data_IF_023912107562
#
_entry.id   IF_023912107562
#
_cell.length_a   1.000
_cell.length_b   1.000
_cell.length_c   1.000
_cell.angle_alpha   90.00
_cell.angle_beta   90.00
_cell.angle_gamma   90.00
#
_symmetry.space_group_name_H-M   'P 1'
#
loop_
_entity.id
_entity.type
_entity.pdbx_description
1 polymer ?
#
# COMPACT_ATOMS: atom_id res chain seq x y z
N UNK A 1 -39.90 39.61 -29.51
CA UNK A 1 -39.91 38.09 -29.91
C UNK A 1 -38.65 38.58 -30.74
N UNK A 2 -37.86 38.09 -30.80
CA UNK A 2 -36.51 38.37 -31.86
C UNK A 2 -36.16 36.49 -32.39
N UNK A 3 -36.22 36.40 -33.44
CA UNK A 3 -36.03 35.27 -34.41
C UNK A 3 -34.08 35.45 -34.70
N UNK A 4 -33.03 34.75 -33.67
CA UNK A 4 -31.68 34.85 -34.31
C UNK A 4 -32.02 33.67 -35.58
N UNK A 5 -31.77 34.10 -37.05
CA UNK A 5 -31.55 33.46 -37.59
C UNK A 5 -30.04 33.08 -37.61
N UNK A 6 -29.32 31.65 -37.22
CA UNK A 6 -27.89 31.49 -37.40
C UNK A 6 -28.09 30.93 -39.22
N UNK A 7 -27.33 32.05 -39.45
CA UNK A 7 -26.67 31.00 -41.20
C UNK A 7 -25.80 30.99 -40.86
N UNK A 8 -25.18 29.59 -41.11
CA UNK A 8 -23.79 28.53 -41.40
C UNK A 8 -23.58 28.67 -42.03
N UNK A 9 -23.00 29.76 -42.96
CA UNK A 9 -21.36 29.21 -44.23
C UNK A 9 -20.99 28.38 -43.89
N UNK A 10 -21.30 27.61 -44.90
CA UNK A 10 -20.82 26.42 -45.10
C UNK A 10 -19.34 26.86 -46.05
N UNK A 11 -18.41 25.87 -45.15
CA UNK A 11 -16.70 25.85 -45.49
C UNK A 11 -16.80 25.53 -47.03
N UNK A 12 -16.24 26.00 -48.40
CA UNK A 12 -15.73 25.96 -50.06
C UNK A 12 -15.59 24.49 -49.89
N UNK A 13 -16.42 23.53 -50.57
CA UNK A 13 -15.87 22.17 -50.62
C UNK A 13 -14.51 22.26 -51.13
N UNK A 14 -13.49 21.46 -50.39
CA UNK A 14 -12.35 21.13 -50.50
C UNK A 14 -12.03 20.14 -51.24
N UNK A 15 -11.59 20.71 -52.67
CA UNK A 15 -11.05 20.22 -53.89
C UNK A 15 -10.10 19.47 -53.89
N UNK A 16 -9.77 17.85 -53.09
CA UNK A 16 -8.59 17.11 -53.11
C UNK A 16 -8.25 16.24 -54.39
N UNK A 17 -7.42 16.33 -54.66
CA UNK A 17 -6.93 15.39 -55.93
C UNK A 17 -7.69 14.04 -55.76
N UNK A 18 -8.29 13.15 -56.82
CA UNK A 18 -8.95 11.76 -56.62
C UNK A 18 -7.81 11.05 -56.07
N UNK A 19 -8.27 10.41 -54.78
CA UNK A 19 -6.96 9.38 -54.57
C UNK A 19 -6.44 8.60 -55.92
N UNK A 20 -5.53 8.34 -55.60
CA UNK A 20 -4.59 7.64 -56.77
C UNK A 20 -5.58 6.21 -56.97
N UNK A 21 -6.53 5.87 -58.18
CA UNK A 21 -7.39 5.07 -58.18
C UNK A 21 -6.48 3.45 -58.27
N UNK A 22 -4.91 3.25 -57.90
CA UNK A 22 -3.93 2.58 -58.80
C UNK A 22 -2.56 2.41 -58.07
N UNK A 23 -2.85 2.17 -56.32
CA UNK A 23 -1.62 2.13 -55.72
C UNK A 23 -1.81 1.41 -54.69
N UNK A 24 -2.85 0.27 -54.59
CA UNK A 24 -3.24 -1.00 -54.19
C UNK A 24 -2.18 -2.21 -55.11
N UNK A 25 -1.38 -2.08 -55.40
CA UNK A 25 -0.49 -3.62 -55.89
C UNK A 25 -0.27 -4.44 -55.44
N UNK A 26 -1.72 -4.81 -54.36
CA UNK A 26 -1.47 -6.11 -53.71
C UNK A 26 -2.18 -7.32 -54.66
N UNK A 27 -0.27 -7.68 -54.90
CA UNK A 27 -0.51 -9.22 -55.46
C UNK A 27 -0.75 -9.84 -54.86
N UNK A 28 -2.04 -10.24 -54.35
CA UNK A 28 -2.56 -11.27 -53.74
C UNK A 28 -2.22 -12.47 -53.96
N UNK A 29 -1.46 -13.35 -53.31
CA UNK A 29 -0.91 -14.78 -53.50
C UNK A 29 -1.80 -15.75 -53.46
N UNK A 30 -1.72 -17.30 -54.01
CA UNK A 30 -2.43 -18.21 -54.43
C UNK A 30 -3.07 -17.88 -53.19
N UNK A 31 -4.60 -18.66 -53.42
CA UNK A 31 -5.75 -19.05 -52.15
C UNK A 31 -5.38 -19.47 -51.41
N UNK A 32 -5.37 -19.55 -50.18
CA UNK A 32 -5.22 -20.24 -49.24
C UNK A 32 -6.70 -21.18 -48.58
N UNK A 33 -7.07 -20.77 -49.19
CA UNK A 33 -8.78 -21.76 -48.78
C UNK A 33 -8.14 -23.65 -48.84
N UNK A 34 -8.23 -23.83 -48.02
CA UNK A 34 -7.98 -25.43 -47.86
C UNK A 34 -9.08 -26.43 -48.38
N UNK A 35 -9.30 -27.42 -48.90
CA UNK A 35 -10.02 -28.04 -49.76
C UNK A 35 -11.13 -28.69 -48.49
N UNK A 36 -10.90 -28.33 -47.62
CA UNK A 36 -12.01 -29.10 -46.47
C UNK A 36 -12.64 -27.74 -46.13
N UNK A 37 -12.38 -26.31 -46.51
CA UNK A 37 -12.46 -25.33 -46.00
C UNK A 37 -13.92 -25.28 -47.11
N UNK A 38 -13.85 -25.77 -48.60
CA UNK A 38 -14.65 -25.69 -49.73
C UNK A 38 -15.83 -26.45 -49.55
N UNK A 39 -15.80 -27.27 -49.14
CA UNK A 39 -16.63 -28.37 -48.89
C UNK A 39 -17.62 -28.35 -47.25
N UNK A 40 -17.27 -27.25 -46.64
CA UNK A 40 -18.30 -26.79 -45.66
C UNK A 40 -19.04 -25.87 -45.93
N UNK A 41 -20.53 -25.74 -45.58
CA UNK A 41 -21.28 -24.95 -45.64
C UNK A 41 -21.00 -23.62 -45.11
N UNK A 42 -21.24 -22.20 -45.39
CA UNK A 42 -20.81 -21.14 -44.80
C UNK A 42 -20.95 -20.75 -43.13
N UNK A 43 -21.84 -22.04 -42.89
CA UNK A 43 -22.22 -21.39 -41.25
C UNK A 43 -21.45 -22.36 -40.45
N UNK A 44 -21.01 -23.67 -40.88
CA UNK A 44 -20.20 -24.77 -40.63
C UNK A 44 -18.50 -23.83 -40.61
N UNK A 45 -18.36 -23.38 -41.56
CA UNK A 45 -16.86 -22.35 -42.05
C UNK A 45 -17.02 -21.36 -40.98
N UNK A 46 -17.77 -20.56 -40.80
CA UNK A 46 -18.35 -19.19 -39.94
C UNK A 46 -18.00 -19.94 -38.91
N UNK A 47 -18.87 -20.64 -38.37
CA UNK A 47 -18.12 -21.47 -37.06
C UNK A 47 -16.82 -21.85 -36.51
N UNK A 48 -16.25 -22.32 -37.44
CA UNK A 48 -14.85 -23.14 -37.28
C UNK A 48 -13.79 -21.65 -36.93
N UNK A 49 -14.06 -20.74 -38.29
CA UNK A 49 -13.05 -19.38 -37.76
C UNK A 49 -13.69 -19.04 -36.06
N UNK A 50 -14.87 -18.32 -36.13
CA UNK A 50 -15.58 -17.93 -35.16
C UNK A 50 -14.30 -19.06 -33.37
N UNK A 51 -14.55 -20.41 -33.77
CA UNK A 51 -13.73 -20.49 -32.75
C UNK A 51 -12.44 -20.48 -32.61
N UNK A 52 -11.78 -20.84 -33.91
CA UNK A 52 -10.24 -19.82 -34.15
C UNK A 52 -9.92 -19.18 -33.60
N UNK A 53 -10.79 -17.90 -33.69
CA UNK A 53 -10.28 -16.42 -33.24
C UNK A 53 -11.01 -16.15 -31.63
N UNK A 54 -11.25 -17.50 -30.88
CA UNK A 54 -11.82 -17.55 -29.65
C UNK A 54 -12.98 -16.35 -29.31
N UNK A 55 -13.86 -15.86 -30.20
CA UNK A 55 -14.59 -14.82 -30.10
C UNK A 55 -15.85 -15.18 -29.10
N UNK A 56 -15.55 -16.24 -28.51
CA UNK A 56 -16.51 -16.72 -27.90
C UNK A 56 -15.83 -16.84 -26.34
N UNK A 57 -14.80 -17.42 -26.07
CA UNK A 57 -13.89 -17.23 -24.85
C UNK A 57 -14.09 -15.73 -23.89
N UNK A 58 -14.21 -15.92 -22.83
CA UNK A 58 -14.21 -14.31 -21.86
C UNK A 58 -12.31 -14.32 -21.67
N UNK A 59 -12.54 -13.19 -21.92
CA UNK A 59 -10.74 -12.51 -21.62
C UNK A 59 -10.73 -12.77 -20.26
N UNK A 60 -9.30 -13.15 -20.15
CA UNK A 60 -8.67 -13.42 -18.58
C UNK A 60 -8.94 -12.27 -17.70
N UNK A 61 -9.40 -10.67 -18.54
CA UNK A 61 -9.49 -9.62 -17.39
C UNK A 61 -11.34 -10.17 -16.73
N UNK A 62 -12.07 -10.28 -17.83
CA UNK A 62 -13.94 -10.95 -17.89
C UNK A 62 -13.20 -12.72 -16.82
N UNK A 63 -12.56 -13.10 -16.75
CA UNK A 63 -12.61 -14.34 -15.70
C UNK A 63 -12.22 -13.37 -14.33
N UNK A 64 -11.63 -12.93 -14.62
CA UNK A 64 -11.27 -12.89 -13.09
C UNK A 64 -12.02 -11.23 -12.58
N UNK A 65 -12.85 -10.60 -13.22
CA UNK A 65 -14.31 -9.89 -13.06
C UNK A 65 -15.28 -10.65 -12.55
N UNK A 66 -15.18 -12.23 -13.37
CA UNK A 66 -16.41 -12.70 -12.98
C UNK A 66 -16.27 -13.69 -11.89
N UNK A 67 -15.09 -13.83 -11.04
CA UNK A 67 -14.76 -13.69 -9.50
C UNK A 67 -15.67 -13.44 -8.38
N UNK A 68 -16.13 -14.44 -8.08
CA UNK A 68 -16.94 -13.67 -6.64
C UNK A 68 -15.87 -13.41 -5.98
N UNK A 69 -16.80 -11.84 -5.64
CA UNK A 69 -15.77 -10.67 -4.93
C UNK A 69 -15.45 -11.55 -3.47
N UNK A 70 -16.40 -11.86 -2.92
CA UNK A 70 -16.89 -12.45 -1.71
C UNK A 70 -15.84 -13.93 -1.01
N UNK A 71 -15.52 -13.45 -0.12
CA UNK A 71 -14.57 -14.61 0.38
C UNK A 71 -15.30 -15.89 0.53
N UNK A 72 -15.65 -17.13 0.67
CA UNK A 72 -16.71 -17.81 1.47
C UNK A 72 -16.10 -17.88 2.94
N UNK A 73 -17.32 -17.89 3.35
CA UNK A 73 -17.27 -17.95 4.81
C UNK A 73 -17.61 -18.79 5.28
N UNK A 74 -16.36 -19.84 5.61
CA UNK A 74 -16.25 -20.79 6.30
C UNK A 74 -17.03 -20.83 7.62
N UNK A 75 -18.07 -22.35 7.55
CA UNK A 75 -18.77 -22.83 8.71
C UNK A 75 -18.75 -22.47 9.91
N UNK A 76 -19.67 -21.70 10.72
CA UNK A 76 -19.40 -21.08 12.05
C UNK A 76 -18.58 -22.10 12.72
N UNK A 77 -18.16 -22.09 13.70
CA UNK A 77 -17.34 -22.44 14.81
C UNK A 77 -16.27 -23.58 14.15
N UNK A 78 -15.96 -23.74 13.17
CA UNK A 78 -15.21 -24.59 12.45
C UNK A 78 -13.66 -24.16 13.09
N UNK A 79 -12.72 -25.27 12.93
CA UNK A 79 -11.35 -24.74 12.80
C UNK A 79 -10.70 -23.60 11.67
N UNK A 80 -10.94 -23.66 10.90
CA UNK A 80 -10.92 -22.84 9.32
C UNK A 80 -11.63 -21.10 9.84
N UNK A 81 -12.29 -20.96 10.03
CA UNK A 81 -13.09 -19.53 10.78
C UNK A 81 -12.23 -19.32 12.05
N UNK A 82 -11.49 -20.06 13.00
CA UNK A 82 -10.95 -19.54 13.85
C UNK A 82 -9.10 -19.28 13.31
N UNK A 83 -8.99 -19.85 12.42
CA UNK A 83 -7.51 -19.83 11.79
C UNK A 83 -7.81 -18.47 11.04
N UNK A 84 -8.92 -18.00 10.15
CA UNK A 84 -9.35 -16.99 9.22
C UNK A 84 -9.09 -15.92 10.37
N UNK A 85 -9.69 -15.85 11.61
CA UNK A 85 -10.42 -14.65 12.53
C UNK A 85 -8.25 -14.42 12.80
N UNK A 86 -7.90 -15.42 13.40
CA UNK A 86 -6.30 -14.76 14.32
C UNK A 86 -5.79 -14.73 12.93
N UNK A 87 -6.00 -15.10 11.73
CA UNK A 87 -4.88 -14.28 10.49
C UNK A 87 -5.68 -12.61 10.61
N UNK A 88 -6.72 -13.14 10.36
CA UNK A 88 -7.54 -11.00 10.51
C UNK A 88 -7.09 -10.28 11.35
N UNK A 89 -6.75 -10.93 12.69
CA UNK A 89 -6.41 -9.94 13.54
C UNK A 89 -4.71 -9.79 13.81
N UNK A 90 -4.03 -10.74 13.50
CA UNK A 90 -2.82 -10.66 13.19
C UNK A 90 -2.46 -9.81 12.00
N UNK A 91 -3.15 -9.21 11.06
CA UNK A 91 -2.67 -8.54 10.07
C UNK A 91 -3.32 -7.42 10.22
N UNK A 92 -4.66 -7.11 11.10
CA UNK A 92 -5.18 -5.99 11.50
C UNK A 92 -3.88 -5.23 12.76
N UNK A 93 -3.18 -5.94 13.70
CA UNK A 93 -2.28 -5.75 14.86
C UNK A 93 -1.14 -4.93 13.91
N UNK A 94 -0.20 -5.68 13.13
CA UNK A 94 0.73 -5.06 11.62
C UNK A 94 0.19 -3.61 11.27
N UNK A 95 -0.91 -3.32 10.57
CA UNK A 95 -1.40 -2.37 10.08
C UNK A 95 -1.38 -1.19 11.54
N UNK A 96 -2.34 -1.72 12.25
CA UNK A 96 -1.93 -0.71 13.52
C UNK A 96 -0.81 -0.10 13.80
N UNK A 97 -0.04 -0.85 13.89
CA UNK A 97 1.54 -0.45 13.86
C UNK A 97 1.94 0.46 13.60
N UNK A 98 1.93 -0.51 12.00
CA UNK A 98 2.67 0.86 10.86
C UNK A 98 2.67 2.19 11.12
N UNK A 99 0.90 2.41 11.05
CA UNK A 99 0.23 3.62 11.20
C UNK A 99 0.90 3.96 12.42
N UNK A 100 0.81 3.51 13.54
CA UNK A 100 1.08 4.14 14.81
C UNK A 100 3.02 4.49 14.39
N UNK A 101 3.83 3.49 13.90
CA UNK A 101 5.21 4.06 13.34
C UNK A 101 5.58 5.24 12.91
N UNK A 102 4.64 4.91 11.47
CA UNK A 102 4.70 6.79 10.55
C UNK A 102 3.84 7.88 11.50
N UNK A 103 2.92 7.99 12.78
CA UNK A 103 2.41 8.89 13.36
C UNK A 103 4.01 9.26 14.08
N UNK A 104 4.66 8.35 14.56
CA UNK A 104 5.92 8.65 15.40
C UNK A 104 6.78 9.31 14.49
N UNK A 105 6.80 9.23 13.53
CA UNK A 105 7.89 9.55 12.76
C UNK A 105 7.31 10.76 12.11
N UNK A 106 6.17 11.27 11.37
CA UNK A 106 5.77 12.56 10.96
C UNK A 106 5.85 13.21 12.04
N UNK A 107 5.89 13.18 13.37
CA UNK A 107 5.92 13.94 14.40
C UNK A 107 7.17 14.34 15.12
N UNK A 108 8.03 13.00 14.84
CA UNK A 108 9.55 13.30 14.72
C UNK A 108 10.46 14.06 13.66
N UNK A 109 9.61 14.14 12.77
CA UNK A 109 9.98 14.94 11.54
C UNK A 109 9.65 16.40 11.74
N UNK A 110 8.58 16.66 12.25
CA UNK A 110 7.67 18.24 12.71
C UNK A 110 8.65 18.43 13.57
N UNK A 111 9.25 17.54 14.45
CA UNK A 111 9.87 18.44 15.80
C UNK A 111 11.43 18.65 15.26
N UNK A 112 11.69 17.97 14.48
CA UNK A 112 12.73 18.14 13.81
C UNK A 112 13.67 19.53 12.87
N UNK A 113 11.74 19.73 12.55
CA UNK A 113 12.52 21.24 11.83
C UNK A 113 12.47 22.17 12.53
N UNK A 114 11.26 21.95 13.97
CA UNK A 114 11.76 23.64 14.67
C UNK A 114 13.31 23.31 15.54
N UNK A 115 14.30 22.33 15.40
CA UNK A 115 15.45 21.98 15.85
C UNK A 115 16.65 23.25 14.93
N UNK A 116 16.26 23.73 13.76
CA UNK A 116 16.82 24.89 12.99
C UNK A 116 16.40 26.42 13.75
N UNK A 117 15.43 26.49 14.54
CA UNK A 117 14.68 27.59 15.07
C UNK A 117 15.04 27.80 16.31
N UNK A 118 15.50 26.47 17.31
CA UNK A 118 15.84 26.89 19.06
C UNK A 118 17.34 28.16 18.58
N UNK A 119 17.54 29.13 18.84
CA UNK A 119 18.11 30.17 19.23
C UNK A 119 19.51 29.33 19.86
N UNK A 120 20.65 29.02 19.95
CA UNK A 120 21.58 28.86 20.75
C UNK A 120 21.43 29.99 22.29
N UNK A 121 21.19 29.03 23.32
CA UNK A 121 21.73 29.48 24.50
C UNK A 121 22.36 30.75 24.48
N UNK A 122 22.27 31.53 24.51
CA UNK A 122 22.35 32.79 24.86
C UNK A 122 23.09 33.45 26.20
N UNK A 123 23.91 33.00 27.03
CA UNK A 123 24.54 33.53 28.21
C UNK A 123 25.78 33.68 27.78
N UNK A 124 25.56 35.14 28.32
CA UNK A 124 27.05 36.09 28.39
C UNK A 124 28.15 35.37 29.74
N UNK A 125 27.44 34.24 30.47
CA UNK A 125 28.18 33.86 31.70
C UNK A 125 28.49 32.30 31.50
N UNK A 126 29.83 31.80 30.82
CA UNK A 126 30.24 30.49 31.01
C UNK A 126 29.85 29.56 32.13
N UNK A 127 29.80 29.85 33.18
CA UNK A 127 29.86 29.11 34.37
C UNK A 127 28.45 28.93 34.46
N UNK A 128 27.52 29.88 34.18
CA UNK A 128 26.32 29.18 34.27
C UNK A 128 26.00 27.85 33.23
N UNK A 129 26.46 28.64 31.78
CA UNK A 129 26.46 27.22 31.04
C UNK A 129 26.88 26.11 31.47
N UNK A 130 28.20 25.79 32.26
CA UNK A 130 28.61 24.86 32.62
C UNK A 130 27.70 24.14 33.81
N UNK A 131 27.47 25.26 34.87
CA UNK A 131 26.43 24.35 35.60
C UNK A 131 24.89 24.09 35.22
N UNK A 132 24.58 24.81 34.39
CA UNK A 132 23.19 24.15 33.46
C UNK A 132 23.98 22.63 32.80
N UNK A 133 24.88 22.25 32.52
CA UNK A 133 25.44 21.49 31.52
C UNK A 133 25.76 20.01 32.93
N UNK A 134 26.10 20.53 33.89
CA UNK A 134 26.40 19.51 34.87
C UNK A 134 25.40 18.95 35.80
N UNK A 135 24.08 19.39 35.35
CA UNK A 135 23.06 18.37 35.89
C UNK A 135 22.68 18.30 37.37
N UNK A 136 22.81 19.32 37.94
CA UNK A 136 22.48 19.77 39.53
C UNK A 136 21.31 19.10 39.86
N UNK A 137 21.37 18.03 40.24
CA UNK A 137 20.04 17.18 41.17
C UNK A 137 20.74 16.75 43.06
N UNK A 138 21.22 17.92 43.32
CA UNK A 138 21.73 17.79 44.84
C UNK A 138 20.69 19.06 45.01
N UNK A 139 19.48 19.07 45.55
CA UNK A 139 18.68 19.69 46.96
C UNK A 139 19.61 19.15 48.02
N UNK A 140 20.50 20.87 48.42
CA UNK A 140 21.12 20.89 50.16
C UNK A 140 19.30 20.72 50.98
N UNK A 141 20.19 19.30 51.63
CA UNK A 141 19.21 19.25 52.83
C UNK A 141 20.60 18.74 54.01
N UNK A 142 21.26 19.71 53.93
CA UNK A 142 22.56 19.74 55.03
C UNK A 142 21.56 19.86 56.46
N UNK A 143 21.50 18.74 57.48
CA UNK A 143 21.03 18.76 58.58
C UNK A 143 20.99 17.61 59.30
N UNK A 144 22.22 17.26 60.07
CA UNK A 144 22.23 16.34 61.73
C UNK A 144 22.40 14.79 61.26
N UNK A 145 23.65 13.94 61.56
CA UNK A 145 23.76 13.40 62.98
C UNK A 145 24.03 12.16 62.35
N UNK A 146 25.33 10.98 62.56
CA UNK A 146 25.73 10.14 63.41
C UNK A 146 25.35 8.88 62.88
N UNK A 147 26.08 8.41 62.28
CA UNK A 147 25.66 6.35 63.12
C UNK A 147 26.36 5.39 61.92
N UNK A 148 26.63 4.74 61.83
CA UNK A 148 26.62 3.55 60.88
C UNK A 148 26.19 2.32 60.81
N UNK A 149 25.53 2.17 59.61
CA UNK A 149 24.82 0.68 59.08
C UNK A 149 25.13 0.35 57.62
N UNK A 150 25.06 -0.72 57.70
CA UNK A 150 25.78 -1.87 56.91
C UNK A 150 24.85 -1.57 55.37
N UNK A 151 25.00 -1.88 54.08
CA UNK A 151 24.30 -1.67 52.95
C UNK A 151 23.37 -3.08 52.74
N UNK A 152 22.48 -3.02 53.29
CA UNK A 152 21.28 -4.03 53.00
C UNK A 152 20.54 -3.60 51.55
N UNK A 153 21.13 -4.63 50.71
CA UNK A 153 20.79 -4.59 49.33
C UNK A 153 18.70 -4.10 49.19
N UNK A 154 18.87 -3.30 48.78
CA UNK A 154 17.47 -2.90 48.32
C UNK A 154 17.22 -3.52 47.09
N UNK A 155 16.30 -4.54 47.46
CA UNK A 155 15.97 -5.41 46.42
C UNK A 155 14.84 -4.56 45.32
N UNK A 156 15.94 -4.55 44.18
CA UNK A 156 15.83 -3.57 42.96
C UNK A 156 14.21 -4.39 42.44
N UNK A 157 13.16 -4.62 42.37
CA UNK A 157 12.42 -4.87 41.77
C UNK A 157 12.36 -5.11 40.32
N UNK A 158 12.39 -6.28 40.01
CA UNK A 158 12.80 -6.26 38.38
C UNK A 158 11.38 -5.95 36.92
N UNK A 159 11.67 -4.97 36.42
CA UNK A 159 10.65 -4.85 35.60
C UNK A 159 10.26 -5.47 34.78
N UNK A 160 9.09 -5.30 34.19
CA UNK A 160 8.59 -6.31 33.44
C UNK A 160 9.02 -7.13 32.35
N UNK A 161 10.09 -6.83 32.04
CA UNK A 161 10.90 -7.70 31.45
C UNK A 161 11.98 -8.66 31.77
N UNK A 162 11.80 -8.66 32.86
CA UNK A 162 12.40 -9.88 33.70
C UNK A 162 11.70 -10.95 33.78
N UNK A 163 11.47 -11.96 32.70
CA UNK A 163 10.64 -13.35 33.29
C UNK A 163 11.77 -13.74 32.46
N UNK A 164 12.58 -14.58 33.54
CA UNK A 164 13.67 -15.39 33.49
C UNK A 164 12.56 -17.00 32.99
N UNK A 165 12.39 -17.70 32.53
CA UNK A 165 11.80 -18.87 32.29
C UNK A 165 12.58 -20.20 33.28
N UNK A 166 11.67 -20.56 34.18
CA UNK A 166 12.33 -21.35 35.25
C UNK A 166 12.18 -22.82 34.69
N UNK A 167 12.68 -23.53 34.50
CA UNK A 167 12.28 -25.12 33.68
C UNK A 167 11.38 -25.74 35.00
N UNK A 168 10.69 -26.55 34.46
CA UNK A 168 9.82 -27.96 35.97
C UNK A 168 10.91 -28.72 36.36
N UNK A 169 11.53 -28.49 37.70
CA UNK A 169 11.93 -29.84 38.31
C UNK A 169 10.85 -30.53 38.39
N UNK A 170 11.13 -32.08 38.10
CA UNK A 170 10.04 -33.26 37.79
C UNK A 170 10.41 -33.81 39.10
N UNK A 171 9.94 -34.40 40.24
CA UNK A 171 9.46 -35.51 40.80
C UNK A 171 10.38 -36.63 40.73
#
# INVERSE_FOLDING_TARGET
MQTNIHITEYAPPVLRAASPASSVGTVYGEDQTSIADLELSDAALARKYEDLLELHKPRKEEEEANQCPLLERPEPGSQQEKELHDKVIANLRLQVREVEENDIFEQTLLRGSQVARVQPPSTDDIDKLMRSMMGTNVQSTSKFGHGGGNPTAASLSPGPWLKRDVPPSTP
#
